data_IF_737614347194
#
_entry.id   IF_737614347194
#
_cell.length_a   1.000
_cell.length_b   1.000
_cell.length_c   1.000
_cell.angle_alpha   90.00
_cell.angle_beta   90.00
_cell.angle_gamma   90.00
#
_symmetry.space_group_name_H-M   'P 1'
#
loop_
_entity.id
_entity.type
_entity.pdbx_description
1 polymer ?
#
# COMPACT_ATOMS: atom_id res chain seq x y z
N UNK A 1 -7.80 7.38 8.49
CA UNK A 1 -7.99 6.13 7.87
C UNK A 1 -8.74 5.30 8.88
N UNK A 2 -10.31 4.91 8.70
CA UNK A 2 -10.86 4.03 9.65
C UNK A 2 -10.38 3.04 9.74
N UNK A 3 -10.65 1.67 10.59
CA UNK A 3 -10.94 0.95 10.48
C UNK A 3 -11.10 -0.19 9.69
N UNK A 4 -12.14 -0.04 9.21
CA UNK A 4 -13.00 -0.57 7.98
C UNK A 4 -11.89 -0.48 6.69
N UNK A 5 -11.57 0.93 6.46
CA UNK A 5 -10.89 1.04 5.59
C UNK A 5 -9.47 0.17 5.52
N UNK A 6 -8.52 0.33 6.47
CA UNK A 6 -7.22 -0.49 6.51
C UNK A 6 -7.17 -1.95 6.45
N UNK A 7 -8.60 -2.57 7.13
CA UNK A 7 -9.36 -4.41 6.91
C UNK A 7 -9.21 -4.24 5.44
N UNK A 8 -10.33 -3.28 4.59
CA UNK A 8 -10.29 -3.67 3.16
C UNK A 8 -9.22 -3.89 2.36
N UNK A 9 -8.48 -2.69 2.52
CA UNK A 9 -7.07 -2.88 1.57
C UNK A 9 -6.01 -4.17 1.90
N UNK A 10 -6.06 -4.46 2.94
CA UNK A 10 -5.36 -5.53 3.52
C UNK A 10 -5.99 -6.97 2.84
N UNK A 11 -7.03 -6.97 3.11
CA UNK A 11 -7.99 -8.39 2.59
C UNK A 11 -7.43 -8.22 1.33
N UNK A 12 -7.97 -6.80 0.01
CA UNK A 12 -8.12 -7.02 -1.20
C UNK A 12 -6.01 -7.50 -1.32
N UNK A 13 -5.55 -6.56 -0.91
CA UNK A 13 -3.94 -7.27 -1.07
C UNK A 13 -3.41 -8.49 -0.92
N UNK A 14 -3.36 -9.10 0.31
CA UNK A 14 -3.01 -10.78 0.11
C UNK A 14 -3.78 -11.79 -0.75
N UNK A 15 -5.45 -10.88 -0.76
CA UNK A 15 -6.28 -11.45 -1.97
C UNK A 15 -5.82 -11.77 -3.68
N UNK A 16 -5.16 -10.88 -3.62
CA UNK A 16 -4.27 -10.02 -5.38
C UNK A 16 -3.02 -11.27 -4.92
N UNK A 17 -2.49 -10.97 -3.73
CA UNK A 17 -1.27 -12.04 -4.05
C UNK A 17 -1.21 -13.70 -3.92
N UNK A 18 -2.70 -14.56 -3.01
CA UNK A 18 -2.77 -15.16 -2.94
C UNK A 18 -3.05 -15.89 -4.52
N UNK A 19 -4.08 -15.28 -5.55
CA UNK A 19 -4.44 -15.55 -6.65
C UNK A 19 -3.22 -15.54 -7.77
N UNK A 20 -2.40 -14.23 -7.15
CA UNK A 20 -0.74 -14.43 -8.26
C UNK A 20 0.23 -15.90 -7.54
N UNK A 21 -0.27 -16.51 -6.79
CA UNK A 21 0.65 -17.50 -6.33
C UNK A 21 -0.01 -18.56 -6.95
N UNK A 22 -1.25 -18.62 -6.81
CA UNK A 22 -1.99 -20.31 -7.50
C UNK A 22 -1.86 -20.01 -8.89
N UNK A 23 -1.98 -19.06 -9.67
CA UNK A 23 -1.41 -19.04 -11.26
C UNK A 23 -0.61 -19.01 -11.61
N UNK A 24 0.72 -19.10 -10.67
CA UNK A 24 2.17 -19.53 -11.02
C UNK A 24 2.68 -20.83 -10.58
N UNK A 25 2.40 -21.13 -9.77
CA UNK A 25 2.07 -22.39 -9.30
C UNK A 25 1.85 -23.41 -10.25
N UNK A 26 0.44 -23.13 -10.62
CA UNK A 26 -0.63 -23.73 -12.14
C UNK A 26 -0.07 -24.04 -13.28
N UNK A 27 1.10 -23.31 -13.33
CA UNK A 27 1.76 -22.86 -14.50
C UNK A 27 3.54 -23.65 -14.10
N UNK A 28 3.82 -23.85 -13.02
CA UNK A 28 4.86 -25.21 -12.95
C UNK A 28 5.96 -23.90 -12.40
N UNK A 29 5.52 -22.75 -12.09
CA UNK A 29 6.41 -21.95 -11.40
C UNK A 29 7.58 -22.48 -10.05
N UNK A 30 7.40 -22.92 -8.93
CA UNK A 30 8.05 -23.54 -8.27
C UNK A 30 8.57 -22.80 -6.83
N UNK A 31 9.77 -22.18 -7.71
CA UNK A 31 11.00 -21.22 -6.92
C UNK A 31 10.17 -20.26 -6.41
N UNK A 32 8.64 -20.21 -6.04
CA UNK A 32 8.27 -18.67 -5.50
C UNK A 32 7.80 -18.74 -4.23
N UNK A 33 8.13 -19.90 -3.44
CA UNK A 33 8.24 -19.96 -2.14
C UNK A 33 9.22 -19.72 -1.72
N UNK A 34 10.53 -19.46 -1.92
CA UNK A 34 11.46 -19.08 -1.01
C UNK A 34 11.39 -17.49 -0.88
N UNK A 35 10.81 -16.84 -1.84
CA UNK A 35 10.56 -15.26 -1.60
C UNK A 35 8.87 -14.69 -0.55
N UNK A 36 8.49 -15.81 -0.89
CA UNK A 36 7.27 -15.98 0.09
C UNK A 36 8.08 -15.87 1.67
N UNK A 37 8.70 -17.13 1.33
CA UNK A 37 9.38 -17.63 3.37
C UNK A 37 9.14 -15.90 4.09
N UNK A 38 10.34 -14.80 2.81
CA UNK A 38 10.54 -14.03 3.96
C UNK A 38 9.18 -13.11 4.36
N UNK A 39 8.17 -13.04 3.55
CA UNK A 39 7.38 -12.21 3.58
C UNK A 39 6.63 -12.45 4.50
N UNK A 40 5.81 -13.66 4.78
CA UNK A 40 5.14 -14.67 5.26
C UNK A 40 6.30 -14.53 6.71
N UNK A 41 7.17 -14.87 7.08
CA UNK A 41 7.58 -14.61 8.42
C UNK A 41 7.72 -13.18 9.01
N UNK A 42 7.74 -12.30 8.43
CA UNK A 42 7.56 -10.57 8.83
C UNK A 42 6.24 -10.93 9.37
N UNK A 43 5.61 -11.21 8.37
CA UNK A 43 4.26 -11.07 8.77
C UNK A 43 3.39 -12.34 9.82
N UNK A 44 3.86 -12.72 9.95
CA UNK A 44 3.18 -13.70 10.92
C UNK A 44 4.22 -13.20 12.41
N UNK A 45 4.96 -12.78 12.30
CA UNK A 45 5.77 -12.27 13.46
C UNK A 45 5.08 -10.95 13.55
N UNK A 46 4.25 -10.20 13.12
CA UNK A 46 3.42 -8.60 13.42
C UNK A 46 1.97 -9.38 13.65
N UNK A 47 1.45 -10.53 13.45
CA UNK A 47 0.33 -11.30 14.13
C UNK A 47 0.63 -11.72 15.00
N UNK A 48 1.78 -12.06 15.25
CA UNK A 48 1.18 -13.36 16.48
C UNK A 48 2.43 -13.15 17.69
N UNK A 49 3.11 -11.83 17.29
CA UNK A 49 4.16 -11.58 18.35
C UNK A 49 5.40 -12.49 18.13
N UNK A 50 5.71 -13.26 17.32
CA UNK A 50 6.81 -14.19 16.92
C UNK A 50 8.28 -13.33 16.57
N UNK A 51 9.23 -14.53 16.65
CA UNK A 51 10.68 -14.16 16.07
C UNK A 51 10.82 -15.13 14.92
N UNK A 52 10.13 -15.51 14.18
CA UNK A 52 10.46 -16.15 13.00
C UNK A 52 11.34 -15.40 12.29
N UNK A 53 12.19 -16.56 11.62
CA UNK A 53 13.48 -16.37 10.81
C UNK A 53 13.15 -17.48 9.50
N UNK A 54 14.13 -17.16 8.38
CA UNK A 54 14.16 -18.30 7.55
C UNK A 54 15.02 -19.10 7.38
N UNK A 55 15.01 -20.31 7.55
CA UNK A 55 15.91 -21.03 8.22
C UNK A 55 16.98 -21.56 7.11
N UNK A 56 16.20 -21.61 5.79
CA UNK A 56 17.17 -21.79 4.65
C UNK A 56 18.70 -20.48 4.38
N UNK A 57 17.51 -19.52 5.47
CA UNK A 57 18.95 -18.47 5.01
C UNK A 57 20.48 -19.16 5.87
N UNK A 58 20.45 -19.99 6.80
CA UNK A 58 21.28 -20.21 8.17
C UNK A 58 21.94 -21.41 7.32
N UNK A 59 21.24 -22.08 6.98
CA UNK A 59 21.70 -23.81 5.86
C UNK A 59 20.67 -23.99 5.22
N UNK A 60 21.25 -24.30 4.15
CA UNK A 60 21.07 -24.77 2.48
C UNK A 60 19.71 -25.87 2.93
N UNK A 61 18.75 -25.98 2.24
CA UNK A 61 17.99 -26.97 2.28
C UNK A 61 17.43 -27.40 3.37
N UNK A 62 16.75 -26.65 4.99
CA UNK A 62 16.14 -27.34 5.86
C UNK A 62 15.35 -28.30 5.70
N UNK A 63 14.91 -29.54 6.18
CA UNK A 63 13.87 -30.57 5.36
C UNK A 63 12.80 -30.15 6.24
N UNK A 64 11.64 -30.19 5.25
CA UNK A 64 10.17 -30.28 6.19
C UNK A 64 9.58 -28.40 6.81
N UNK A 65 11.27 -27.97 7.29
CA UNK A 65 10.82 -26.70 7.84
C UNK A 65 10.94 -25.19 6.96
N UNK A 66 10.45 -24.00 6.63
CA UNK A 66 10.81 -23.25 6.14
C UNK A 66 11.33 -22.05 7.11
N UNK A 67 10.74 -22.14 7.82
CA UNK A 67 10.77 -21.04 9.01
C UNK A 67 10.63 -21.15 10.48
N UNK A 68 11.12 -20.60 11.28
CA UNK A 68 11.37 -20.97 12.79
C UNK A 68 11.73 -19.94 13.85
N UNK A 69 10.95 -20.32 14.98
CA UNK A 69 11.23 -19.77 16.30
C UNK A 69 11.68 -19.95 16.96
N UNK A 70 12.60 -20.53 17.46
CA UNK A 70 13.45 -21.82 18.54
C UNK A 70 12.82 -21.00 19.66
N UNK A 71 12.93 -19.98 20.18
CA UNK A 71 12.56 -18.80 21.43
C UNK A 71 11.07 -19.48 21.91
N UNK A 72 10.12 -19.02 20.82
CA UNK A 72 8.81 -19.90 20.99
C UNK A 72 8.07 -21.36 20.51
N UNK A 73 9.46 -21.93 20.01
CA UNK A 73 9.40 -23.39 19.83
C UNK A 73 8.34 -23.56 18.76
N UNK A 74 8.52 -22.55 17.57
CA UNK A 74 7.36 -22.83 16.53
C UNK A 74 7.98 -22.55 15.44
N UNK A 75 7.26 -23.07 14.67
CA UNK A 75 7.98 -23.42 13.10
C UNK A 75 6.62 -23.67 12.07
N UNK A 76 6.85 -23.17 10.75
CA UNK A 76 6.30 -22.86 9.53
C UNK A 76 6.96 -24.01 8.23
N UNK A 77 5.94 -24.72 7.52
CA UNK A 77 6.58 -24.51 6.81
C UNK A 77 5.35 -24.00 5.32
N UNK A 78 6.01 -23.39 5.13
CA UNK A 78 5.21 -22.26 3.73
C UNK A 78 5.12 -23.22 2.44
N UNK A 79 3.60 -23.56 1.62
CA UNK A 79 3.51 -24.29 0.53
C UNK A 79 2.74 -23.50 -0.46
N UNK A 80 2.47 -23.58 -1.58
CA UNK A 80 1.75 -23.04 -2.32
C UNK A 80 0.67 -23.99 -2.53
N UNK A 81 1.08 -25.54 -2.14
CA UNK A 81 -0.12 -26.44 -2.30
C UNK A 81 0.02 -27.24 -1.01
N UNK A 82 -0.79 -27.57 -0.83
CA UNK A 82 -1.19 -28.53 0.46
C UNK A 82 -2.15 -29.61 0.31
N UNK A 83 -1.78 -30.76 -0.13
CA UNK A 83 -2.61 -31.90 -0.36
C UNK A 83 -2.13 -32.73 0.56
N UNK A 84 -3.25 -33.83 1.04
CA UNK A 84 -2.35 -34.90 2.33
C UNK A 84 -1.05 -35.63 2.18
N UNK A 85 -0.91 -35.87 0.78
CA UNK A 85 0.56 -36.03 0.75
C UNK A 85 1.24 -35.80 1.18
N UNK A 86 1.55 -34.46 0.81
CA UNK A 86 2.23 -32.83 0.93
C UNK A 86 2.41 -33.18 2.48
N UNK A 87 1.34 -32.98 3.42
CA UNK A 87 1.65 -32.90 4.81
C UNK A 87 2.05 -33.86 5.18
N UNK A 88 1.86 -35.25 4.81
CA UNK A 88 2.28 -36.61 5.09
C UNK A 88 4.06 -36.25 4.79
N UNK A 89 4.62 -36.02 3.98
CA UNK A 89 5.66 -36.09 3.48
C UNK A 89 6.78 -34.58 4.23
N UNK A 90 6.25 -34.05 4.30
CA UNK A 90 6.46 -32.41 5.47
C UNK A 90 6.63 -33.30 6.47
N UNK A 91 5.97 -34.02 7.60
CA UNK A 91 5.58 -34.19 9.26
C UNK A 91 6.78 -35.47 8.92
N UNK A 92 6.92 -36.60 7.72
CA UNK A 92 7.81 -37.41 7.80
C UNK A 92 9.51 -36.88 7.53
N UNK A 93 9.66 -35.79 6.93
CA UNK A 93 10.54 -35.21 6.83
C UNK A 93 11.44 -34.16 8.00
N UNK A 94 10.66 -34.54 8.70
CA UNK A 94 11.26 -33.03 10.04
C UNK A 94 12.32 -34.47 10.92
N UNK A 95 13.03 -33.67 10.66
CA UNK A 95 13.95 -34.93 11.98
C UNK A 95 13.67 -34.46 12.89
N UNK A 96 14.65 -35.33 14.11
CA UNK A 96 14.40 -35.38 15.39
C UNK A 96 15.14 -34.09 16.32
N UNK A 97 16.12 -33.67 15.62
CA UNK A 97 16.69 -32.63 16.17
C UNK A 97 15.76 -30.87 15.97
N UNK A 98 14.66 -31.20 14.92
CA UNK A 98 13.85 -30.01 14.69
C UNK A 98 12.83 -30.66 15.66
N UNK A 99 12.31 -31.22 15.90
CA UNK A 99 11.15 -31.47 16.81
C UNK A 99 12.22 -31.12 18.14
N UNK A 100 13.06 -31.60 18.58
CA UNK A 100 13.40 -30.58 20.09
C UNK A 100 13.80 -29.25 20.46
N UNK A 101 13.55 -28.34 18.74
CA UNK A 101 14.13 -27.13 18.56
C UNK A 101 12.45 -26.54 18.61
N UNK A 102 11.64 -27.07 17.90
CA UNK A 102 9.90 -26.38 17.24
C UNK A 102 8.95 -27.68 18.11
N UNK A 103 8.54 -27.15 19.14
CA UNK A 103 7.32 -28.00 20.03
C UNK A 103 6.23 -28.31 18.62
N UNK A 104 5.70 -26.96 18.22
CA UNK A 104 4.70 -26.31 17.76
C UNK A 104 4.98 -26.46 15.35
N UNK A 105 4.43 -27.22 14.99
CA UNK A 105 4.42 -27.11 13.54
C UNK A 105 3.58 -26.95 12.67
N UNK A 106 3.55 -25.94 12.20
CA UNK A 106 2.19 -25.61 11.63
C UNK A 106 2.79 -25.53 10.13
N UNK A 107 2.04 -25.60 8.96
CA UNK A 107 1.25 -25.88 7.37
C UNK A 107 0.93 -24.52 7.32
N UNK A 108 1.48 -22.94 6.73
CA UNK A 108 1.51 -22.14 5.94
C UNK A 108 0.58 -22.51 4.37
N UNK A 109 -0.65 -22.46 4.17
CA UNK A 109 -1.01 -22.54 3.03
C UNK A 109 -1.18 -21.20 2.10
N UNK A 110 -0.28 -20.99 1.55
CA UNK A 110 -0.42 -19.62 0.53
C UNK A 110 -0.64 -19.54 -0.80
N UNK A 111 -1.17 -20.74 -1.38
CA UNK A 111 -1.72 -20.20 -2.47
C UNK A 111 -3.29 -21.33 -2.18
N UNK A 112 -3.37 -22.61 -2.53
CA UNK A 112 -4.67 -23.63 -2.59
C UNK A 112 -5.09 -24.47 -1.62
N UNK A 113 -6.35 -24.53 -0.66
CA UNK A 113 -6.37 -25.33 0.36
C UNK A 113 -6.92 -26.47 -0.23
N UNK A 114 -6.91 -27.45 0.56
CA UNK A 114 -7.59 -28.75 -0.28
C UNK A 114 -9.20 -28.68 0.78
N UNK A 115 -10.45 -28.89 0.71
CA UNK A 115 -11.25 -28.95 0.78
C UNK A 115 -11.58 -29.84 1.99
N UNK A 116 -10.76 -31.07 2.24
CA UNK A 116 -10.58 -31.79 3.43
C UNK A 116 -9.42 -32.91 3.15
N UNK A 117 -8.68 -33.23 4.32
CA UNK A 117 -7.83 -33.79 4.81
C UNK A 117 -7.75 -35.11 5.20
N UNK A 118 -8.66 -35.82 4.31
CA UNK A 118 -8.79 -37.08 5.07
C UNK A 118 -7.88 -38.39 5.18
N UNK A 119 -6.93 -37.89 4.43
CA UNK A 119 -5.71 -38.99 4.15
C UNK A 119 -4.52 -38.30 4.40
N UNK A 120 -4.34 -37.49 5.97
CA UNK A 120 -3.32 -37.47 6.79
C UNK A 120 -3.67 -39.04 7.66
N UNK A 121 -1.92 -39.39 7.92
CA UNK A 121 -1.61 -40.57 8.93
C UNK A 121 -2.10 -40.03 10.11
N UNK A 122 -2.96 -40.76 11.44
CA UNK A 122 -3.03 -40.89 12.37
C UNK A 122 -2.28 -40.76 13.10
N UNK A 123 -1.03 -41.36 13.06
CA UNK A 123 0.86 -41.59 14.01
C UNK A 123 1.39 -40.51 13.43
N UNK A 124 1.30 -39.64 12.61
CA UNK A 124 1.65 -38.34 12.54
C UNK A 124 0.97 -36.89 13.05
N UNK A 125 -0.45 -37.29 13.52
CA UNK A 125 -1.19 -36.25 13.99
C UNK A 125 -0.78 -36.40 15.48
N UNK A 126 -0.91 -37.77 15.79
CA UNK A 126 -0.44 -38.32 17.56
C UNK A 126 1.13 -37.43 17.59
N UNK A 127 2.23 -37.79 17.14
CA UNK A 127 3.54 -37.37 16.95
C UNK A 127 3.94 -36.08 17.06
N UNK A 128 2.83 -35.26 16.37
CA UNK A 128 3.24 -33.62 16.63
C UNK A 128 2.02 -33.01 17.42
N UNK A 129 1.07 -33.59 18.14
CA UNK A 129 -0.38 -32.87 19.07
C UNK A 129 0.50 -32.47 19.90
N UNK A 130 0.82 -30.56 19.68
CA UNK A 130 0.99 -30.12 20.73
C UNK A 130 0.51 -29.90 22.29
N UNK A 131 0.78 -29.54 23.23
CA UNK A 131 0.32 -28.98 24.85
C UNK A 131 0.53 -28.49 25.21
N UNK A 132 0.05 -26.95 25.48
CA UNK A 132 0.67 -25.79 25.88
C UNK A 132 0.15 -25.72 27.35
N UNK A 133 0.54 -25.66 28.57
CA UNK A 133 0.27 -25.10 29.46
C UNK A 133 -0.81 -26.25 30.12
N UNK A 134 -0.73 -27.19 29.98
CA UNK A 134 -1.88 -27.95 30.22
C UNK A 134 -3.15 -28.31 29.37
N UNK A 135 -3.71 -27.21 28.63
CA UNK A 135 -3.86 -27.38 27.23
C UNK A 135 -3.61 -28.04 26.25
N UNK A 136 -4.27 -28.89 25.86
CA UNK A 136 -4.20 -29.67 24.42
C UNK A 136 -5.06 -28.62 23.18
N UNK A 137 -4.22 -29.07 22.24
CA UNK A 137 -4.42 -28.12 20.76
C UNK A 137 -6.26 -28.78 20.88
N UNK A 138 -7.07 -28.06 20.10
CA UNK A 138 -8.38 -27.94 19.57
C UNK A 138 -8.25 -29.70 18.92
N UNK A 139 -9.89 -29.96 18.99
CA UNK A 139 -10.04 -31.46 18.85
C UNK A 139 -9.70 -31.83 17.21
N UNK A 140 -9.96 -30.38 16.14
CA UNK A 140 -9.33 -30.49 15.10
C UNK A 140 -8.17 -29.98 14.80
N UNK A 141 -7.03 -30.80 15.13
CA UNK A 141 -5.81 -30.91 14.61
C UNK A 141 -5.02 -30.38 13.20
N UNK A 142 -6.30 -30.59 12.41
CA UNK A 142 -6.06 -30.39 10.74
C UNK A 142 -6.06 -28.81 10.85
N UNK A 143 -7.10 -28.05 11.03
CA UNK A 143 -8.08 -26.82 11.51
C UNK A 143 -6.82 -25.96 12.11
N UNK A 144 -6.22 -26.56 13.03
CA UNK A 144 -4.98 -25.70 14.17
C UNK A 144 -3.92 -25.66 13.82
N UNK A 145 -3.21 -26.64 13.14
CA UNK A 145 -2.15 -26.89 11.98
C UNK A 145 -2.26 -26.18 10.94
N UNK A 146 -3.27 -26.40 9.87
CA UNK A 146 -3.31 -25.55 8.57
C UNK A 146 -3.59 -24.31 8.91
N UNK A 147 -3.05 -23.69 8.43
CA UNK A 147 -3.16 -21.71 7.93
C UNK A 147 -3.62 -21.42 7.35
N UNK A 148 -4.39 -21.08 6.49
CA UNK A 148 -4.54 -20.58 5.04
C UNK A 148 -4.31 -18.61 5.36
N UNK A 149 -4.34 -18.00 3.67
CA UNK A 149 -4.69 -16.83 3.96
C UNK A 149 -5.81 -16.10 4.34
N UNK A 150 -7.09 -17.27 4.37
CA UNK A 150 -8.40 -16.57 5.21
C UNK A 150 -8.72 -16.71 6.86
N UNK A 151 -7.41 -17.85 7.05
CA UNK A 151 -7.24 -17.86 8.57
C UNK A 151 -6.48 -16.73 8.88
N UNK A 152 -5.34 -16.31 8.28
CA UNK A 152 -4.30 -15.13 8.50
C UNK A 152 -5.41 -13.60 8.74
N UNK A 153 -6.27 -13.78 7.97
CA UNK A 153 -7.34 -12.31 7.66
C UNK A 153 -8.24 -12.48 8.68
N UNK A 154 -8.87 -13.49 9.14
CA UNK A 154 -9.60 -13.63 10.14
C UNK A 154 -9.06 -13.28 10.89
N UNK A 155 -7.62 -13.46 11.48
CA UNK A 155 -7.24 -13.22 12.82
C UNK A 155 -6.39 -11.59 12.81
N UNK A 156 -5.82 -11.39 11.48
CA UNK A 156 -5.73 -9.84 11.55
C UNK A 156 -7.23 -9.18 11.78
N UNK A 157 -8.38 -9.17 11.43
CA UNK A 157 -9.45 -8.89 11.99
C UNK A 157 -10.14 -9.03 13.40
N UNK A 158 -9.15 -9.65 14.11
CA UNK A 158 -9.59 -10.06 15.60
C UNK A 158 -8.75 -8.98 16.32
N UNK A 159 -7.57 -8.28 16.03
CA UNK A 159 -6.41 -7.53 16.34
C UNK A 159 -7.23 -6.27 16.57
N UNK A 160 -6.52 -5.33 17.68
CA UNK A 160 -6.21 -4.01 17.74
C UNK A 160 -5.88 -3.38 16.90
N UNK A 161 -6.59 -2.33 17.01
CA UNK A 161 -6.25 -1.27 15.62
C UNK A 161 -5.09 -0.64 14.98
N UNK A 162 -4.08 -0.83 16.39
CA UNK A 162 -2.32 -0.48 15.95
C UNK A 162 -2.04 -1.14 15.84
N UNK A 163 -1.80 -2.35 15.80
CA UNK A 163 -1.65 -3.96 15.16
C UNK A 163 -1.98 -3.92 13.83
N UNK A 164 -3.66 -3.73 13.57
CA UNK A 164 -4.00 -3.32 12.47
C UNK A 164 -3.21 -2.94 11.31
N UNK A 165 -3.22 -1.54 12.01
CA UNK A 165 -2.44 -0.39 11.00
C UNK A 165 -0.78 -0.59 10.60
N UNK A 166 -0.41 -1.13 12.23
CA UNK A 166 1.43 -1.48 11.81
C UNK A 166 1.13 -2.63 10.72
N UNK A 167 0.14 -3.58 10.79
CA UNK A 167 0.18 -4.62 9.57
C UNK A 167 -0.40 -4.15 8.27
N UNK A 168 -0.98 -3.28 7.68
CA UNK A 168 -1.51 -2.71 7.04
C UNK A 168 -0.14 -1.80 6.28
N UNK A 169 0.55 -0.72 6.97
CA UNK A 169 2.11 0.00 6.77
C UNK A 169 2.98 -1.43 6.00
N UNK A 170 2.89 -2.12 7.40
CA UNK A 170 3.89 -3.58 6.32
C UNK A 170 3.69 -3.68 5.11
N UNK A 171 2.61 -4.51 4.94
CA UNK A 171 1.45 -4.93 3.61
C UNK A 171 2.12 -4.24 2.47
N UNK A 172 1.75 -2.91 2.89
CA UNK A 172 1.66 -1.64 1.60
C UNK A 172 3.28 -1.37 1.03
N UNK A 173 4.13 -1.49 2.12
CA UNK A 173 5.53 -0.98 1.96
C UNK A 173 6.74 -2.47 1.04
N UNK A 174 6.61 -4.06 1.63
CA UNK A 174 6.49 -5.28 1.20
C UNK A 174 5.66 -5.71 0.31
N UNK A 175 4.87 -5.67 -0.23
CA UNK A 175 4.17 -6.44 -1.03
C UNK A 175 4.44 -5.99 -2.52
N UNK A 176 4.45 -4.65 -2.66
CA UNK A 176 5.13 -4.71 -3.96
C UNK A 176 6.66 -5.02 -4.19
N UNK A 177 7.65 -5.16 -3.64
CA UNK A 177 8.79 -5.97 -4.05
C UNK A 177 8.67 -6.93 -4.13
N UNK A 178 7.52 -8.16 -3.26
CA UNK A 178 7.30 -9.47 -3.61
C UNK A 178 6.39 -9.59 -5.18
N UNK A 179 5.50 -8.69 -5.28
CA UNK A 179 5.29 -8.75 -6.69
C UNK A 179 5.94 -8.58 -7.56
N UNK A 180 6.66 -7.61 -7.70
CA UNK A 180 7.72 -6.94 -8.62
C UNK A 180 8.86 -8.18 -8.61
N UNK A 181 9.81 -9.07 -7.66
CA UNK A 181 9.97 -10.16 -7.91
C UNK A 181 9.48 -11.12 -8.42
N UNK A 182 8.13 -11.25 -8.28
CA UNK A 182 7.37 -12.81 -9.09
C UNK A 182 7.38 -12.45 -10.22
N UNK A 183 7.07 -11.40 -10.43
CA UNK A 183 6.91 -11.04 -12.57
C UNK A 183 7.72 -11.58 -12.99
N UNK A 184 7.01 -12.14 -14.22
CA UNK A 184 8.06 -12.30 -15.47
C UNK A 184 7.61 -11.35 -16.48
N UNK A 185 8.48 -11.37 -17.08
CA UNK A 185 8.46 -10.35 -18.31
C UNK A 185 7.70 -10.85 -19.48
N UNK A 186 6.42 -10.09 -20.01
CA UNK A 186 5.93 -10.79 -21.00
C UNK A 186 6.55 -10.98 -22.21
N UNK A 187 6.24 -11.31 -23.07
CA UNK A 187 6.90 -11.96 -24.77
C UNK A 187 7.97 -10.90 -25.09
N UNK A 188 7.40 -9.83 -25.12
CA UNK A 188 8.08 -8.56 -25.33
C UNK A 188 8.97 -7.81 -24.60
N UNK A 189 9.02 -8.90 -23.24
CA UNK A 189 10.24 -7.83 -22.30
C UNK A 189 9.45 -6.95 -21.52
N UNK A 190 8.42 -6.86 -21.38
CA UNK A 190 7.70 -5.63 -20.65
C UNK A 190 7.03 -6.71 -19.33
N UNK A 191 7.08 -5.87 -18.33
CA UNK A 191 6.38 -6.52 -17.12
C UNK A 191 4.99 -6.40 -17.28
N UNK A 192 4.36 -6.89 -16.14
CA UNK A 192 2.79 -6.80 -15.90
C UNK A 192 2.34 -5.26 -15.29
N UNK A 193 3.14 -5.35 -14.31
CA UNK A 193 3.18 -4.58 -13.25
C UNK A 193 4.41 -3.45 -13.30
N UNK A 194 4.39 -2.50 -13.11
CA UNK A 194 5.38 -1.33 -12.85
C UNK A 194 5.09 -0.46 -11.85
N UNK A 195 6.22 0.00 -11.09
CA UNK A 195 5.90 1.10 -10.24
C UNK A 195 5.56 2.32 -10.70
N UNK A 196 5.63 2.48 -12.39
CA UNK A 196 4.63 3.30 -13.14
C UNK A 196 3.62 3.14 -13.33
N UNK A 197 2.77 1.96 -12.82
CA UNK A 197 1.29 1.94 -13.49
C UNK A 197 0.38 3.02 -12.35
N UNK A 198 1.28 3.19 -11.16
CA UNK A 198 0.39 3.96 -9.93
C UNK A 198 1.21 5.79 -10.09
N UNK A 199 1.60 5.49 -11.58
CA UNK A 199 1.60 6.59 -11.83
C UNK A 199 0.78 7.46 -12.35
N UNK A 200 -0.08 8.63 -11.68
CA UNK A 200 -0.81 9.29 -12.40
C UNK A 200 -0.62 9.56 -13.94
N UNK A 201 -1.97 9.49 -14.28
CA UNK A 201 -2.11 9.78 -16.02
C UNK A 201 -2.27 11.12 -15.94
N UNK A 202 -1.11 12.27 -16.40
CA UNK A 202 -1.11 13.39 -16.89
C UNK A 202 -2.13 14.05 -18.00
N UNK A 203 -2.87 14.67 -17.61
CA UNK A 203 -4.14 15.20 -18.84
C UNK A 203 -3.45 15.80 -19.65
N UNK A 204 -3.53 15.94 -21.10
CA UNK A 204 -3.21 17.15 -21.47
C UNK A 204 -4.13 18.27 -22.25
N UNK A 205 -4.76 18.38 -21.15
CA UNK A 205 -6.23 18.96 -21.60
C UNK A 205 -5.70 20.97 -21.41
N UNK A 206 -4.91 20.84 -22.57
CA UNK A 206 -4.66 22.78 -22.59
C UNK A 206 -5.65 23.43 -22.87
N UNK A 207 -5.55 24.80 -22.71
CA UNK A 207 -6.67 25.94 -22.75
C UNK A 207 -6.23 26.27 -24.65
N UNK A 208 -6.80 26.18 -25.67
CA UNK A 208 -6.82 26.55 -26.94
C UNK A 208 -6.82 28.31 -27.60
N UNK A 209 -7.72 28.91 -26.87
CA UNK A 209 -8.14 30.32 -26.08
C UNK A 209 -8.07 30.94 -25.15
N UNK A 210 -8.81 30.23 -24.14
CA UNK A 210 -8.74 30.82 -23.11
C UNK A 210 -9.69 32.45 -22.88
N UNK A 211 -10.70 32.43 -24.08
CA UNK A 211 -11.33 33.36 -23.64
C UNK A 211 -11.94 34.26 -22.50
N UNK A 212 -12.44 33.14 -21.99
CA UNK A 212 -13.53 33.42 -20.86
C UNK A 212 -12.87 34.30 -19.85
N UNK A 213 -11.75 34.34 -20.16
CA UNK A 213 -10.38 35.22 -19.08
C UNK A 213 -10.21 36.45 -20.01
N UNK A 214 -9.75 35.60 -21.01
CA UNK A 214 -8.80 36.86 -22.05
C UNK A 214 -9.75 37.85 -22.54
N UNK A 215 -10.88 37.34 -22.80
CA UNK A 215 -11.57 38.56 -23.12
C UNK A 215 -12.42 39.52 -22.20
N UNK A 216 -11.89 39.62 -21.05
CA UNK A 216 -12.09 40.28 -19.87
C UNK A 216 -11.39 41.59 -19.69
N UNK A 217 -11.44 42.56 -19.10
CA UNK A 217 -10.96 43.84 -19.41
C UNK A 217 -10.01 43.90 -18.70
N UNK A 218 -10.03 43.49 -17.23
CA UNK A 218 -8.61 43.13 -16.31
C UNK A 218 -8.02 42.27 -16.54
N UNK A 219 -7.82 41.43 -17.86
CA UNK A 219 -6.72 40.82 -18.44
C UNK A 219 -6.05 40.75 -19.65
N UNK A 220 -6.20 42.17 -19.84
CA UNK A 220 -5.68 43.05 -21.27
C UNK A 220 -4.01 42.42 -21.29
N UNK A 221 -3.38 42.49 -20.25
CA UNK A 221 -1.78 42.45 -20.54
C UNK A 221 -1.50 40.50 -20.18
N UNK A 222 -2.40 39.74 -20.30
CA UNK A 222 -2.18 38.17 -19.65
C UNK A 222 -2.20 37.79 -20.90
N UNK A 223 -1.31 36.66 -21.28
CA UNK A 223 -1.58 36.04 -22.26
C UNK A 223 -1.90 34.57 -22.36
N UNK A 224 -2.46 33.94 -23.31
CA UNK A 224 -2.34 32.70 -23.57
C UNK A 224 -1.14 31.51 -23.38
N UNK A 225 -0.08 32.44 -23.54
CA UNK A 225 1.22 31.82 -23.32
C UNK A 225 1.52 31.68 -21.58
N UNK A 226 1.17 32.35 -20.85
CA UNK A 226 1.01 32.55 -19.23
C UNK A 226 0.04 31.72 -18.81
N UNK A 227 -1.14 31.24 -19.29
CA UNK A 227 -2.07 30.41 -18.76
C UNK A 227 -1.37 28.90 -19.07
N UNK A 228 -0.80 29.03 -20.11
CA UNK A 228 -0.25 27.29 -20.75
C UNK A 228 0.87 27.26 -19.93
N UNK A 229 1.93 28.30 -19.22
CA UNK A 229 2.83 27.93 -18.77
C UNK A 229 2.54 28.04 -17.03
N UNK A 230 1.38 28.20 -16.89
CA UNK A 230 1.16 27.89 -15.66
C UNK A 230 0.15 26.32 -15.55
N UNK A 231 -0.28 25.94 -16.30
CA UNK A 231 -0.56 24.70 -16.71
C UNK A 231 0.89 23.72 -16.50
N UNK A 232 1.81 23.74 -17.22
CA UNK A 232 2.96 23.33 -17.26
C UNK A 232 3.81 23.33 -15.98
N UNK A 233 2.58 24.39 -15.15
CA UNK A 233 3.72 24.29 -13.91
C UNK A 233 2.90 23.31 -13.10
N UNK A 234 1.43 22.71 -13.52
CA UNK A 234 0.67 22.47 -12.15
C UNK A 234 0.50 20.76 -12.50
N UNK A 235 0.86 20.68 -14.09
CA UNK A 235 1.08 19.16 -14.32
C UNK A 235 2.30 18.59 -14.06
N UNK A 236 3.28 19.47 -13.32
CA UNK A 236 4.51 19.48 -12.72
C UNK A 236 4.44 18.22 -11.42
N UNK A 237 3.64 18.60 -10.65
CA UNK A 237 2.60 18.18 -9.77
C UNK A 237 1.83 17.03 -9.76
N UNK A 238 1.77 16.24 -8.42
CA UNK A 238 1.06 14.88 -8.17
C UNK A 238 -0.16 15.42 -8.08
N UNK A 239 -1.56 14.90 -8.36
CA UNK A 239 -2.90 15.15 -7.83
C UNK A 239 -2.92 15.35 -6.80
N UNK A 240 -2.40 14.43 -5.17
CA UNK A 240 -2.88 15.03 -3.86
C UNK A 240 -2.03 16.31 -3.65
N UNK A 241 -0.69 16.88 -4.63
CA UNK A 241 0.00 18.00 -4.32
C UNK A 241 -0.96 18.99 -4.91
N UNK A 242 -1.95 18.75 -5.90
CA UNK A 242 -2.79 19.94 -6.37
C UNK A 242 -4.22 20.23 -5.45
N UNK A 243 -4.74 18.43 -4.91
CA UNK A 243 -5.85 18.91 -3.84
C UNK A 243 -5.65 19.61 -3.02
N UNK A 244 -4.14 19.46 -2.37
CA UNK A 244 -3.56 21.06 -1.50
C UNK A 244 -3.25 22.21 -1.75
N UNK A 245 -3.07 22.79 -2.85
CA UNK A 245 -2.82 23.71 -3.63
C UNK A 245 -4.45 24.20 -4.06
N UNK A 246 -5.27 23.50 -4.71
CA UNK A 246 -6.83 23.97 -4.64
C UNK A 246 -7.48 24.27 -3.56
N UNK A 247 -7.15 23.20 -2.19
CA UNK A 247 -8.00 23.52 -0.73
C UNK A 247 -7.13 25.31 -0.25
N UNK A 248 -6.04 25.30 -0.65
CA UNK A 248 -5.24 27.07 -0.40
C UNK A 248 -6.02 27.89 -1.16
N UNK A 249 -6.20 27.53 -2.18
CA UNK A 249 -7.08 28.68 -3.01
C UNK A 249 -8.74 28.46 -2.70
N UNK A 250 -9.13 27.66 -2.31
CA UNK A 250 -10.30 27.89 -1.95
C UNK A 250 -11.25 28.02 -0.81
N UNK A 251 -10.15 27.73 0.63
CA UNK A 251 -10.53 27.82 1.69
C UNK A 251 -10.15 29.15 2.38
N UNK A 252 -8.52 29.31 1.34
CA UNK A 252 -7.85 31.18 1.48
C UNK A 252 -8.35 31.81 1.22
N UNK A 253 -8.12 32.52 2.69
CA UNK A 253 -8.55 34.56 2.28
C UNK A 253 -7.69 34.94 1.13
N UNK A 254 -8.42 35.62 -0.21
CA UNK A 254 -7.78 36.55 -0.52
C UNK A 254 -7.45 38.23 -0.22
N UNK A 255 -6.47 38.40 -0.13
CA UNK A 255 -5.57 39.35 0.52
C UNK A 255 -4.61 40.23 -0.61
N UNK A 256 -4.21 40.90 -0.91
CA UNK A 256 -2.86 41.60 -1.47
C UNK A 256 -2.46 40.90 -2.85
N UNK A 257 -3.00 40.47 -3.38
CA UNK A 257 -3.15 39.61 -4.75
C UNK A 257 -2.63 37.88 -4.21
N UNK A 258 -2.94 37.55 -2.70
CA UNK A 258 -2.40 36.16 -2.96
C UNK A 258 -3.84 35.30 -1.60
N UNK A 259 -3.33 34.10 -1.94
CA UNK A 259 -4.33 33.68 -1.36
C UNK A 259 -3.72 32.85 -0.14
N UNK A 260 -4.22 32.98 1.36
CA UNK A 260 -3.41 32.83 2.83
C UNK A 260 -4.59 31.99 3.57
N UNK A 261 -3.73 30.90 4.23
CA UNK A 261 -4.76 30.69 5.00
C UNK A 261 -3.27 29.70 6.23
N UNK A 262 -4.18 29.95 7.63
CA UNK A 262 -3.33 29.62 8.56
C UNK A 262 -3.35 27.73 8.60
N UNK A 263 -1.77 27.16 8.90
CA UNK A 263 -0.81 26.10 8.41
C UNK A 263 -1.70 25.19 9.81
N UNK A 264 -2.43 25.49 11.14
CA UNK A 264 -3.22 24.83 12.05
C UNK A 264 -4.37 24.16 11.57
N UNK A 265 -5.20 25.54 10.96
CA UNK A 265 -6.39 25.49 10.19
C UNK A 265 -6.46 24.59 9.23
N UNK A 266 -5.32 24.61 8.18
CA UNK A 266 -5.20 23.85 7.29
C UNK A 266 -5.44 22.16 7.36
N UNK A 267 -4.13 22.26 8.64
CA UNK A 267 -4.36 20.90 9.35
C UNK A 267 -5.86 20.16 9.85
N UNK A 268 -6.30 21.06 10.21
CA UNK A 268 -7.74 21.12 11.39
C UNK A 268 -8.68 20.38 10.34
N UNK A 269 -9.25 21.41 9.39
CA UNK A 269 -9.99 21.59 7.91
C UNK A 269 -9.43 20.13 7.31
N UNK A 270 -8.30 19.59 6.71
CA UNK A 270 -8.13 18.99 5.94
C UNK A 270 -8.28 17.57 6.81
N UNK A 271 -8.44 17.82 8.14
CA UNK A 271 -7.73 16.16 8.49
C UNK A 271 -6.88 15.35 8.47
N UNK A 272 -5.87 16.38 8.16
CA UNK A 272 -4.81 16.06 7.67
C UNK A 272 -3.04 15.52 8.70
N UNK A 273 -2.67 14.14 8.07
CA UNK A 273 -1.03 14.47 9.36
C UNK A 273 -0.54 15.34 9.22
N UNK A 274 0.17 16.29 10.12
CA UNK A 274 1.47 17.38 9.71
C UNK A 274 1.75 17.10 8.91
N UNK A 275 3.01 16.16 9.22
CA UNK A 275 3.91 15.18 8.48
C UNK A 275 3.70 15.17 7.14
N UNK A 276 2.35 14.52 6.29
CA UNK A 276 2.11 14.86 5.38
C UNK A 276 1.74 15.99 4.34
N UNK A 277 0.83 16.85 5.39
CA UNK A 277 0.81 18.32 4.60
C UNK A 277 2.47 18.85 4.39
N UNK A 278 3.35 18.70 5.19
CA UNK A 278 4.77 19.16 5.39
C UNK A 278 5.30 18.39 4.01
N UNK A 279 5.13 16.96 3.72
CA UNK A 279 5.61 16.64 3.01
C UNK A 279 5.16 17.33 0.94
N UNK A 280 3.59 17.12 0.99
CA UNK A 280 3.21 17.83 0.47
C UNK A 280 3.52 19.42 -0.06
N UNK A 281 3.63 20.50 0.57
CA UNK A 281 3.88 21.98 0.71
C UNK A 281 5.41 22.04 0.23
N UNK A 282 6.53 21.26 1.08
CA UNK A 282 7.74 21.00 -0.12
C UNK A 282 7.75 20.88 -1.44
N UNK A 283 6.97 20.40 -2.16
CA UNK A 283 6.64 20.17 -3.56
C UNK A 283 6.00 21.33 -4.07
N UNK A 284 5.11 22.09 -2.94
CA UNK A 284 4.91 23.16 -3.86
C UNK A 284 5.77 24.20 -3.83
N UNK A 285 6.36 24.45 -2.72
CA UNK A 285 7.67 25.21 -2.75
C UNK A 285 8.76 25.14 -3.38
N UNK A 286 9.55 24.16 -3.82
CA UNK A 286 10.36 23.77 -4.80
C UNK A 286 9.50 23.68 -6.53
N UNK A 287 8.15 24.06 -6.89
CA UNK A 287 7.31 24.41 -8.05
C UNK A 287 7.24 25.80 -7.57
N UNK A 288 7.56 26.45 -7.08
CA UNK A 288 7.33 27.85 -7.01
C UNK A 288 6.24 28.37 -7.15
N UNK A 289 5.17 27.35 -6.44
CA UNK A 289 3.63 27.28 -6.37
C UNK A 289 3.11 28.10 -5.24
N UNK A 290 3.78 28.21 -4.00
CA UNK A 290 3.92 28.50 -2.53
C UNK A 290 5.39 29.18 -2.51
N UNK A 291 4.99 30.33 -1.28
CA UNK A 291 6.44 31.35 -1.24
C UNK A 291 6.79 31.43 -0.08
N UNK A 292 5.84 31.21 1.10
CA UNK A 292 6.48 31.34 2.45
C UNK A 292 5.43 30.49 3.37
N UNK A 293 6.61 30.41 4.43
CA UNK A 293 5.63 30.37 5.81
C UNK A 293 6.39 31.02 6.83
N UNK A 294 5.72 32.00 7.17
CA UNK A 294 6.50 32.97 8.31
C UNK A 294 6.93 32.08 9.64
N UNK A 295 7.63 32.04 9.85
CA UNK A 295 7.70 31.73 11.18
C UNK A 295 7.19 31.91 12.69
N UNK A 296 6.84 33.07 12.46
CA UNK A 296 6.41 33.81 13.62
C UNK A 296 4.44 33.26 13.71
N UNK A 297 4.03 33.92 11.96
CA UNK A 297 2.62 33.18 12.16
C UNK A 297 2.21 32.32 11.03
N UNK A 298 2.53 30.65 10.78
CA UNK A 298 2.71 29.57 9.65
C UNK A 298 1.77 30.26 8.69
N UNK A 299 1.29 31.51 7.96
CA UNK A 299 0.59 31.29 6.86
C UNK A 299 1.07 30.78 5.36
N UNK A 300 0.09 29.67 5.11
CA UNK A 300 0.66 29.42 4.28
C UNK A 300 0.49 30.09 2.76
N UNK A 301 1.15 31.01 2.18
CA UNK A 301 0.70 32.23 1.03
C UNK A 301 1.08 31.50 -0.31
N UNK A 302 -0.13 31.16 -1.55
CA UNK A 302 0.51 30.98 -3.12
C UNK A 302 0.45 32.27 -3.40
N UNK A 303 1.02 32.59 -4.01
CA UNK A 303 1.82 34.03 -4.79
C UNK A 303 2.63 34.00 -6.19
N UNK A 304 1.14 33.55 -6.85
CA UNK A 304 0.68 33.65 -8.17
C UNK A 304 1.21 35.00 -8.74
N UNK A 305 2.17 35.18 -9.64
CA UNK A 305 2.12 36.44 -10.04
C UNK A 305 0.87 36.97 -10.25
N UNK A 306 0.59 38.68 -11.03
CA UNK A 306 -0.73 39.22 -10.35
C UNK A 306 -1.57 38.65 -10.96
N UNK A 307 -1.46 38.63 -12.35
CA UNK A 307 -2.12 37.93 -13.44
C UNK A 307 -3.12 36.61 -13.19
N UNK A 308 -1.93 35.54 -12.58
CA UNK A 308 -2.64 34.42 -12.08
C UNK A 308 -3.27 33.95 -11.19
N UNK A 309 -3.08 35.04 -9.62
CA UNK A 309 -3.41 35.49 -8.68
C UNK A 309 -4.76 35.63 -8.99
N UNK A 310 -5.42 36.61 -9.68
CA UNK A 310 -6.71 36.96 -10.30
C UNK A 310 -7.11 36.36 -10.90
N UNK A 311 -7.15 35.60 -11.66
CA UNK A 311 -7.15 34.15 -12.88
C UNK A 311 -7.90 33.25 -11.42
N UNK A 312 -7.17 32.96 -10.87
CA UNK A 312 -7.26 31.86 -9.84
C UNK A 312 -8.89 32.45 -8.81
N UNK A 313 -8.39 33.84 -8.39
CA UNK A 313 -9.74 34.74 -7.70
C UNK A 313 -10.85 34.56 -8.53
N UNK A 314 -10.78 34.84 -9.67
CA UNK A 314 -11.91 34.74 -11.02
C UNK A 314 -12.44 33.41 -11.22
N UNK A 315 -11.65 32.21 -11.40
CA UNK A 315 -12.62 31.12 -11.09
C UNK A 315 -12.63 30.61 -10.52
N UNK A 316 -12.27 31.15 -9.21
CA UNK A 316 -13.01 30.67 -7.18
C UNK A 316 -14.14 30.55 -7.86
N UNK A 317 -14.94 32.65 -8.12
CA UNK A 317 -15.80 32.80 -8.19
C UNK A 317 -16.80 32.71 -8.73
N UNK A 318 -16.39 32.53 -10.24
CA UNK A 318 -17.26 32.41 -11.26
C UNK A 318 -17.42 31.22 -11.74
N UNK A 319 -16.38 30.06 -11.67
CA UNK A 319 -16.23 29.03 -12.72
C UNK A 319 -15.91 27.58 -11.77
N UNK A 320 -15.34 26.50 -12.24
CA UNK A 320 -15.27 25.46 -11.54
C UNK A 320 -14.05 25.07 -11.42
N UNK A 321 -13.09 25.75 -10.21
CA UNK A 321 -12.27 26.06 -9.96
C UNK A 321 -11.11 24.11 -9.89
N UNK A 322 -12.03 23.02 -9.06
CA UNK A 322 -11.53 21.94 -9.00
C UNK A 322 -11.12 21.42 -10.75
N UNK A 323 -12.04 21.64 -11.17
CA UNK A 323 -11.78 21.51 -12.82
C UNK A 323 -11.08 21.55 -13.18
N UNK A 324 -10.01 23.42 -13.48
CA UNK A 324 -9.10 23.84 -13.73
C UNK A 324 -7.79 23.18 -12.72
N UNK A 325 -8.03 22.99 -11.36
CA UNK A 325 -6.68 22.67 -10.53
C UNK A 325 -6.67 21.17 -10.59
N UNK A 326 -7.31 20.54 -9.94
CA UNK A 326 -7.58 19.22 -9.85
C UNK A 326 -7.55 18.08 -10.76
N UNK A 327 -8.36 18.45 -12.09
CA UNK A 327 -8.59 17.25 -13.03
C UNK A 327 -7.65 18.38 -13.86
N UNK A 328 -7.12 19.31 -14.30
CA UNK A 328 -5.86 19.85 -15.09
C UNK A 328 -6.99 20.34 -16.31
N UNK A 329 -8.15 20.53 -16.65
CA UNK A 329 -9.24 20.54 -17.79
C UNK A 329 -9.10 22.17 -17.74
N UNK A 330 -7.86 22.66 -18.63
CA UNK A 330 -7.85 24.14 -19.27
C UNK A 330 -9.20 24.70 -20.14
N UNK A 331 -9.84 23.32 -20.88
CA UNK A 331 -10.75 23.29 -22.04
C UNK A 331 -12.08 24.20 -21.59
N UNK A 332 -12.10 24.17 -19.93
CA UNK A 332 -13.08 25.26 -19.48
C UNK A 332 -12.91 26.39 -19.92
N UNK A 333 -11.53 27.36 -19.69
CA UNK A 333 -11.28 28.22 -20.15
C UNK A 333 -11.91 28.81 -21.65
N UNK A 334 -11.84 28.19 -22.28
CA UNK A 334 -12.39 28.17 -23.72
C UNK A 334 -13.93 28.51 -23.88
N UNK A 335 -14.11 28.85 -24.85
CA UNK A 335 -15.62 29.29 -25.46
C UNK A 335 -16.28 27.90 -25.18
#
# INVERSE_FOLDING_TARGET
>A
MTRGILIGEIVDSLSNLNNQINIRCSLGFTDLNKVSEDFFAKLLNKIYSYSLINLNSSRSNEPGIDIGDETNSIAFQVTSQADSSKINSTFEKITQEQKKKFKLIKILIIGEKQGSYTAVKPELIDAFKFTKDGKSEPEDFIDFNIIDIKTLLRDIISLDFKLIHTIYKFIKEEIQDLIIELEIPRADGKFPTSLLSHREIKPETRALNAKKILDLNEFEHFSLKEINDYFDKLTAITRVTREIYFFIIDEGKWEDDTFSIYYDDAIRILNINPKRLESELKILERKKLIFDRDEEEPKLIIKEGLDIGSMLWFIKRDMNLQEIIINLDFTKLDD
#
